data_IF_991300157353
#
_entry.id   IF_991300157353
#
_cell.length_a   1.000
_cell.length_b   1.000
_cell.length_c   1.000
_cell.angle_alpha   90.00
_cell.angle_beta   90.00
_cell.angle_gamma   90.00
#
_symmetry.space_group_name_H-M   'P 1'
#
loop_
_entity.id
_entity.type
_entity.pdbx_description
1 polymer ?
#
# COMPACT_ATOMS: atom_id res chain seq x y z
N UNK A 1 2.25 -2.68 -54.51
CA UNK A 1 3.96 -3.10 -55.63
C UNK A 1 3.74 -4.43 -55.74
N UNK A 2 3.63 -4.26 -57.36
CA UNK A 2 3.62 -6.13 -57.80
C UNK A 2 4.85 -6.74 -57.87
N UNK A 3 6.08 -5.91 -57.38
CA UNK A 3 7.24 -6.50 -57.58
C UNK A 3 7.59 -6.90 -56.26
N UNK A 4 7.47 -6.31 -55.57
CA UNK A 4 7.48 -6.37 -53.73
C UNK A 4 7.03 -7.41 -53.34
N UNK A 5 5.51 -7.58 -53.45
CA UNK A 5 4.67 -7.56 -53.03
C UNK A 5 3.86 -6.95 -51.64
N UNK A 6 4.62 -5.72 -51.30
CA UNK A 6 4.33 -4.95 -50.33
C UNK A 6 3.11 -3.47 -50.75
N UNK A 7 2.08 -3.78 -49.83
CA UNK A 7 1.50 -2.77 -49.60
C UNK A 7 2.11 -1.39 -49.79
N UNK A 8 1.35 -0.59 -50.98
CA UNK A 8 1.77 0.82 -50.42
C UNK A 8 0.41 2.08 -51.15
N UNK A 9 0.82 2.93 -50.47
CA UNK A 9 -0.47 4.00 -50.55
C UNK A 9 0.02 5.14 -51.49
N UNK A 10 -1.41 5.27 -52.20
CA UNK A 10 -0.93 6.15 -53.42
C UNK A 10 -1.81 7.07 -53.76
N UNK A 11 -1.71 8.57 -53.65
CA UNK A 11 -2.20 9.92 -53.47
C UNK A 11 -1.99 10.34 -54.74
N UNK A 12 -3.25 10.87 -55.19
CA UNK A 12 -3.53 11.73 -56.17
C UNK A 12 -3.58 12.46 -55.95
N UNK A 13 -2.71 13.88 -56.64
CA UNK A 13 -2.88 15.31 -55.95
C UNK A 13 -3.02 15.73 -57.14
N UNK A 14 -4.28 16.50 -57.27
CA UNK A 14 -4.52 17.47 -58.48
C UNK A 14 -4.25 19.32 -58.76
N UNK A 15 -3.35 19.64 -57.56
CA UNK A 15 -2.59 21.42 -57.34
C UNK A 15 -1.05 20.44 -57.42
N UNK A 16 -0.42 21.22 -59.07
CA UNK A 16 0.67 20.91 -59.26
C UNK A 16 1.53 21.56 -57.65
N UNK A 17 1.52 22.66 -57.59
CA UNK A 17 2.40 23.16 -56.46
C UNK A 17 2.16 22.57 -55.20
N UNK A 18 0.87 21.78 -54.84
CA UNK A 18 0.59 21.30 -53.37
C UNK A 18 1.77 19.75 -53.64
N UNK A 19 1.26 19.24 -55.08
CA UNK A 19 2.53 18.21 -55.34
C UNK A 19 3.61 17.97 -55.13
N UNK A 20 4.55 19.43 -55.71
CA UNK A 20 5.77 19.62 -55.56
C UNK A 20 5.75 19.74 -53.88
N UNK A 21 5.37 20.15 -53.27
CA UNK A 21 5.40 21.00 -52.10
C UNK A 21 5.26 19.60 -51.13
N UNK A 22 4.65 18.77 -51.21
CA UNK A 22 4.62 17.38 -50.53
C UNK A 22 5.36 16.95 -50.79
N UNK A 23 6.04 16.62 -51.70
CA UNK A 23 6.77 15.63 -52.80
C UNK A 23 8.39 16.14 -51.84
N UNK A 24 8.99 17.33 -51.81
CA UNK A 24 10.10 17.95 -51.46
C UNK A 24 9.87 17.36 -49.50
N UNK A 25 8.96 17.99 -49.19
CA UNK A 25 8.52 17.79 -47.47
C UNK A 25 9.15 16.19 -47.04
N UNK A 26 8.33 14.96 -48.01
CA UNK A 26 8.62 14.12 -47.78
C UNK A 26 10.01 13.57 -48.03
N UNK A 27 10.62 13.86 -49.18
CA UNK A 27 11.89 13.80 -48.99
C UNK A 27 12.59 13.85 -48.37
N UNK A 28 12.53 15.49 -48.00
CA UNK A 28 13.62 16.19 -46.39
C UNK A 28 13.25 14.99 -45.12
N UNK A 29 11.84 14.43 -44.94
CA UNK A 29 11.89 14.08 -44.25
C UNK A 29 12.21 12.71 -44.03
N UNK A 30 12.67 11.93 -45.58
CA UNK A 30 12.73 10.09 -45.48
C UNK A 30 14.17 10.37 -44.26
N UNK A 31 13.36 8.65 -43.85
CA UNK A 31 13.90 8.53 -42.45
C UNK A 31 13.52 8.79 -40.99
N UNK A 32 12.84 9.65 -40.95
CA UNK A 32 12.22 10.38 -40.09
C UNK A 32 11.01 9.37 -39.25
N UNK A 33 11.41 9.07 -38.23
CA UNK A 33 10.27 7.87 -37.54
C UNK A 33 8.86 8.51 -37.36
N UNK A 34 7.92 8.53 -37.63
CA UNK A 34 6.22 8.65 -37.92
C UNK A 34 6.00 9.36 -38.72
N UNK A 35 6.79 9.47 -39.59
CA UNK A 35 6.36 9.98 -41.34
C UNK A 35 6.10 9.04 -42.12
N UNK A 36 5.68 8.75 -43.21
CA UNK A 36 5.33 7.46 -44.03
C UNK A 36 6.38 8.16 -44.84
N UNK A 37 7.42 6.69 -45.63
CA UNK A 37 8.48 7.16 -46.72
C UNK A 37 7.99 7.26 -48.02
N UNK A 38 8.17 8.34 -48.78
CA UNK A 38 7.85 8.48 -49.94
C UNK A 38 9.14 7.40 -51.03
N UNK A 39 8.17 6.33 -51.61
CA UNK A 39 8.93 5.40 -52.57
C UNK A 39 9.08 6.18 -54.03
N UNK A 40 7.67 6.89 -54.27
CA UNK A 40 8.13 7.29 -55.70
C UNK A 40 7.14 8.75 -55.97
N UNK A 41 7.79 9.36 -56.58
CA UNK A 41 6.28 10.38 -57.49
C UNK A 41 6.87 10.70 -58.72
N UNK A 42 5.54 10.43 -59.30
CA UNK A 42 4.99 10.15 -60.74
C UNK A 42 4.27 11.36 -61.30
N UNK A 43 4.63 11.99 -62.66
CA UNK A 43 3.37 13.45 -63.50
C UNK A 43 3.64 12.58 -65.10
N UNK A 44 2.41 12.09 -64.54
CA UNK A 44 1.85 11.03 -66.30
C UNK A 44 0.33 11.76 -66.93
N UNK A 45 -0.58 11.12 -66.45
CA UNK A 45 -2.02 11.69 -66.76
C UNK A 45 -2.24 12.19 -65.79
N UNK A 46 -1.97 12.24 -64.29
CA UNK A 46 -2.11 12.58 -62.97
C UNK A 46 -0.98 12.68 -62.37
N UNK A 47 -1.03 13.21 -61.09
CA UNK A 47 -0.04 13.79 -60.38
C UNK A 47 0.12 13.03 -59.16
N UNK A 48 1.14 12.31 -58.76
CA UNK A 48 0.41 11.11 -57.98
C UNK A 48 2.28 10.70 -57.07
N UNK A 49 2.16 10.32 -55.78
CA UNK A 49 2.80 9.88 -54.52
C UNK A 49 2.42 8.68 -54.31
N UNK A 50 3.61 7.77 -53.97
CA UNK A 50 3.75 6.36 -53.98
C UNK A 50 4.66 6.64 -52.56
N UNK A 51 3.63 5.74 -51.50
CA UNK A 51 4.29 5.86 -50.32
C UNK A 51 3.86 4.90 -49.10
N UNK A 52 4.65 4.81 -47.85
CA UNK A 52 4.63 3.73 -47.12
C UNK A 52 2.77 3.50 -47.01
N UNK A 53 2.06 2.77 -46.53
CA UNK A 53 0.85 2.26 -46.58
C UNK A 53 1.04 2.01 -44.84
N UNK A 54 0.67 2.95 -44.11
CA UNK A 54 0.08 2.49 -42.41
C UNK A 54 -0.96 1.14 -42.71
N UNK A 55 -0.59 0.91 -41.71
CA UNK A 55 -1.66 -0.41 -41.72
C UNK A 55 -2.33 0.60 -39.73
N UNK A 56 -3.37 0.42 -40.03
CA UNK A 56 -3.57 1.52 -38.98
C UNK A 56 -5.28 2.70 -39.41
N UNK A 57 -5.85 3.34 -38.30
CA UNK A 57 -6.92 4.26 -38.47
C UNK A 57 -6.30 5.72 -38.58
N UNK A 58 -6.58 6.63 -38.80
CA UNK A 58 -6.36 8.21 -38.34
C UNK A 58 -7.39 8.17 -36.94
N UNK A 59 -7.08 8.97 -36.16
CA UNK A 59 -7.53 9.46 -34.65
C UNK A 59 -8.36 10.35 -34.50
N UNK A 60 -9.47 10.75 -35.83
CA UNK A 60 -10.64 11.02 -36.31
C UNK A 60 -11.42 9.48 -35.52
N UNK A 61 -11.44 8.58 -36.40
CA UNK A 61 -12.28 7.65 -35.40
C UNK A 61 -12.55 6.98 -34.05
N UNK A 62 -11.37 7.39 -33.53
CA UNK A 62 -11.26 7.13 -32.08
C UNK A 62 -12.29 8.42 -31.46
N UNK A 63 -11.99 9.63 -32.09
CA UNK A 63 -12.83 10.89 -31.37
C UNK A 63 -13.33 10.85 -30.05
N UNK A 64 -14.47 11.40 -29.63
CA UNK A 64 -14.83 11.69 -28.14
C UNK A 64 -14.69 10.50 -27.52
N UNK A 65 -14.77 9.10 -27.90
CA UNK A 65 -14.92 7.92 -27.29
C UNK A 65 -13.59 7.48 -26.03
N UNK A 66 -12.20 7.92 -26.63
CA UNK A 66 -11.07 7.89 -26.14
C UNK A 66 -10.99 8.52 -24.66
N UNK A 67 -11.83 9.61 -24.49
CA UNK A 67 -11.83 10.35 -23.23
C UNK A 67 -12.10 9.67 -21.69
N UNK A 68 -13.24 8.69 -21.51
CA UNK A 68 -13.01 8.22 -20.15
C UNK A 68 -12.40 6.77 -20.07
N UNK A 69 -12.38 5.85 -21.08
CA UNK A 69 -12.05 4.93 -20.74
C UNK A 69 -10.65 4.59 -21.17
N UNK A 70 -9.56 5.24 -22.03
CA UNK A 70 -8.34 5.27 -22.12
C UNK A 70 -7.32 6.23 -21.84
N UNK A 71 -7.71 6.70 -20.63
CA UNK A 71 -6.86 8.20 -20.25
C UNK A 71 -5.27 8.21 -20.06
N UNK A 72 -5.24 7.26 -20.11
CA UNK A 72 -3.53 6.61 -20.08
C UNK A 72 -2.92 6.70 -21.25
N UNK A 73 -3.98 5.89 -22.62
CA UNK A 73 -3.43 5.44 -23.68
C UNK A 73 -4.14 7.01 -24.63
N UNK A 74 -4.42 7.55 -24.35
CA UNK A 74 -4.71 8.88 -24.71
C UNK A 74 -2.99 10.40 -24.75
N UNK A 75 -2.86 9.93 -23.57
CA UNK A 75 -1.46 10.49 -23.11
C UNK A 75 -0.67 10.36 -23.53
N UNK A 76 -0.47 9.13 -23.38
CA UNK A 76 0.98 8.27 -24.75
C UNK A 76 0.77 8.34 -25.90
N UNK A 77 -0.41 8.66 -26.53
CA UNK A 77 -0.85 9.03 -28.23
C UNK A 77 -0.10 10.60 -28.15
N UNK A 78 -0.58 11.40 -27.58
CA UNK A 78 0.01 12.81 -27.14
C UNK A 78 1.40 13.21 -27.20
N UNK A 79 1.84 11.87 -26.35
CA UNK A 79 3.73 12.10 -26.07
C UNK A 79 4.38 11.77 -27.34
N UNK A 80 3.65 10.54 -27.95
CA UNK A 80 4.24 10.57 -29.22
C UNK A 80 4.05 11.57 -30.50
N UNK A 81 2.89 12.00 -30.97
CA UNK A 81 2.11 12.73 -31.44
C UNK A 81 3.30 13.78 -31.29
N UNK A 82 3.85 14.72 -29.92
CA UNK A 82 4.57 15.82 -29.90
C UNK A 82 6.07 15.13 -30.35
N UNK A 83 6.49 13.88 -30.27
CA UNK A 83 7.50 13.30 -30.26
C UNK A 83 8.16 13.64 -31.96
N UNK A 84 7.04 13.22 -32.56
CA UNK A 84 7.20 13.09 -34.23
C UNK A 84 7.13 14.68 -34.74
N UNK A 85 5.96 15.32 -34.35
CA UNK A 85 6.52 16.67 -34.53
C UNK A 85 7.03 17.43 -34.06
N UNK A 86 8.22 17.56 -33.16
CA UNK A 86 9.05 17.68 -32.81
C UNK A 86 10.94 17.77 -33.57
N UNK A 87 10.52 16.38 -34.31
CA UNK A 87 11.33 15.68 -34.90
C UNK A 87 11.35 16.23 -36.85
N UNK A 88 10.20 16.83 -36.96
CA UNK A 88 9.63 17.70 -37.92
C UNK A 88 9.85 19.35 -37.97
N UNK A 89 9.79 19.60 -36.87
CA UNK A 89 10.34 20.96 -36.39
C UNK A 89 11.98 20.90 -36.29
N UNK A 90 12.75 19.81 -35.95
CA UNK A 90 13.92 19.82 -36.00
C UNK A 90 14.51 20.31 -37.29
N UNK A 91 14.26 19.71 -38.57
CA UNK A 91 14.46 19.62 -40.19
C UNK A 91 13.99 20.81 -40.43
N UNK A 92 13.43 22.08 -39.69
CA UNK A 92 12.58 23.18 -40.21
C UNK A 92 11.19 23.02 -40.87
N UNK A 93 11.14 22.01 -40.96
CA UNK A 93 9.25 21.89 -41.61
C UNK A 93 8.54 22.13 -40.68
N UNK A 94 7.21 23.24 -40.52
CA UNK A 94 6.32 23.37 -40.06
C UNK A 94 4.90 22.51 -40.75
N UNK A 95 3.84 22.08 -39.95
CA UNK A 95 3.41 20.86 -40.99
C UNK A 95 1.60 21.42 -41.55
N UNK A 96 1.47 22.57 -40.86
CA UNK A 96 0.65 23.86 -41.36
C UNK A 96 -0.82 23.06 -41.11
N UNK A 97 -1.02 21.62 -40.75
CA UNK A 97 -2.48 21.19 -41.15
C UNK A 97 -2.66 20.39 -40.08
N UNK A 98 -2.11 19.92 -38.66
CA UNK A 98 -2.52 19.12 -37.69
C UNK A 98 -3.91 18.77 -37.51
N UNK A 99 -4.60 17.78 -38.18
CA UNK A 99 -5.97 17.51 -37.05
C UNK A 99 -5.82 16.00 -37.23
N UNK A 100 -7.28 15.36 -36.21
CA UNK A 100 -7.18 14.02 -35.75
C UNK A 100 -7.13 13.35 -37.36
N UNK A 101 -8.03 13.55 -38.37
CA UNK A 101 -7.64 13.21 -40.10
C UNK A 101 -6.30 12.81 -40.07
N UNK A 102 -4.90 13.63 -40.23
CA UNK A 102 -4.01 13.48 -40.70
C UNK A 102 -2.87 13.07 -39.79
N UNK A 103 -3.29 11.99 -38.88
CA UNK A 103 -2.72 11.89 -37.53
C UNK A 103 -3.25 10.16 -37.98
N UNK A 104 -2.03 9.60 -38.09
CA UNK A 104 -2.53 7.44 -38.09
C UNK A 104 -2.18 7.16 -36.81
N UNK A 105 -2.55 6.39 -36.48
CA UNK A 105 -2.55 5.32 -35.11
C UNK A 105 -2.30 3.82 -35.87
N UNK A 106 -0.61 2.97 -36.28
CA UNK A 106 -1.13 1.73 -36.56
C UNK A 106 -1.27 0.64 -35.47
N UNK A 107 -1.27 -0.56 -36.22
CA UNK A 107 -1.55 -1.17 -34.99
C UNK A 107 -0.60 -1.63 -33.71
N UNK A 108 0.82 -1.46 -34.51
CA UNK A 108 1.73 -1.42 -33.12
C UNK A 108 1.76 -0.61 -32.18
N UNK A 109 0.72 0.55 -32.50
CA UNK A 109 0.27 2.10 -31.17
C UNK A 109 1.45 2.99 -31.72
N UNK A 110 2.01 2.85 -32.76
CA UNK A 110 2.73 4.32 -33.58
C UNK A 110 2.07 4.83 -34.02
N UNK A 111 2.37 6.26 -33.49
CA UNK A 111 2.06 7.26 -34.22
C UNK A 111 3.26 7.97 -35.76
N UNK A 112 1.71 8.36 -36.53
CA UNK A 112 2.52 8.50 -38.32
C UNK A 112 1.60 10.34 -37.69
N UNK A 113 2.30 11.04 -38.60
CA UNK A 113 1.79 12.34 -39.15
C UNK A 113 2.09 11.90 -41.13
N UNK A 114 0.72 12.32 -41.50
CA UNK A 114 0.30 12.27 -42.63
C UNK A 114 0.25 13.51 -42.77
N UNK A 115 -0.08 13.72 -44.62
CA UNK A 115 -0.81 14.94 -45.28
C UNK A 115 0.50 16.10 -45.12
N UNK A 116 1.71 16.00 -46.05
CA UNK A 116 2.35 17.21 -45.78
C UNK A 116 2.03 18.66 -47.25
N UNK A 117 0.91 18.15 -47.86
CA UNK A 117 0.12 19.14 -48.65
C UNK A 117 0.40 21.03 -48.61
N UNK A 118 0.06 21.10 -47.53
CA UNK A 118 -0.09 22.29 -46.47
C UNK A 118 1.39 22.86 -46.06
N UNK A 119 2.42 21.63 -45.98
CA UNK A 119 3.68 21.99 -44.96
C UNK A 119 4.46 23.11 -45.36
N UNK A 120 5.17 23.57 -44.94
CA UNK A 120 5.81 24.61 -45.28
C UNK A 120 7.17 25.32 -44.78
N UNK A 121 8.10 25.64 -44.76
CA UNK A 121 10.26 25.72 -44.12
C UNK A 121 9.58 26.57 -43.02
N UNK A 122 10.34 26.67 -42.31
CA UNK A 122 10.13 27.74 -41.27
C UNK A 122 10.77 29.17 -41.46
N UNK A 123 9.90 30.18 -41.39
CA UNK A 123 9.92 31.32 -41.94
C UNK A 123 9.17 31.53 -43.11
N UNK A 124 9.13 30.55 -44.34
CA UNK A 124 8.40 30.98 -45.66
C UNK A 124 6.75 31.92 -45.34
N UNK A 125 6.28 32.57 -46.49
CA UNK A 125 5.59 33.01 -46.69
C UNK A 125 4.31 32.36 -46.61
N UNK A 126 3.04 32.59 -45.74
CA UNK A 126 1.89 32.01 -45.52
C UNK A 126 1.50 31.97 -46.94
N UNK A 127 0.86 31.07 -47.42
CA UNK A 127 -0.09 31.18 -48.63
C UNK A 127 -1.58 30.99 -48.47
N UNK A 128 -2.24 31.24 -47.33
CA UNK A 128 -3.58 30.88 -47.07
C UNK A 128 -3.97 29.73 -46.73
N UNK A 129 -3.08 28.55 -47.05
CA UNK A 129 -3.75 27.08 -46.67
C UNK A 129 -4.02 27.15 -45.06
N UNK A 130 -4.89 26.07 -44.73
CA UNK A 130 -5.00 25.25 -43.98
C UNK A 130 -6.61 25.03 -43.31
N UNK A 131 -6.96 23.93 -42.30
CA UNK A 131 -8.22 23.59 -42.14
C UNK A 131 -9.21 24.61 -41.03
N UNK A 132 -10.09 25.15 -41.55
CA UNK A 132 -10.36 26.08 -40.88
C UNK A 132 -10.65 26.02 -39.06
N UNK A 133 -11.09 24.97 -39.13
CA UNK A 133 -11.66 24.63 -37.33
C UNK A 133 -10.09 24.40 -36.68
N UNK A 134 -9.15 24.06 -37.03
CA UNK A 134 -7.89 23.52 -36.29
C UNK A 134 -6.92 24.64 -36.71
N UNK A 135 -6.81 25.48 -37.84
CA UNK A 135 -6.12 26.53 -38.05
C UNK A 135 -6.25 28.10 -37.53
N UNK A 136 -5.22 28.92 -36.70
CA UNK A 136 -5.07 29.90 -36.15
C UNK A 136 -5.59 31.35 -36.76
N UNK A 137 -5.97 32.23 -36.25
CA UNK A 137 -6.53 33.53 -37.64
C UNK A 137 -5.05 33.77 -37.94
N UNK A 138 -4.29 33.95 -37.19
CA UNK A 138 -3.26 34.14 -38.03
C UNK A 138 -2.43 33.66 -39.34
N UNK A 139 -2.86 32.73 -38.88
CA UNK A 139 -2.71 31.51 -40.60
C UNK A 139 -2.92 32.00 -41.92
N UNK A 140 -4.73 32.59 -41.51
CA UNK A 140 -5.53 32.72 -42.55
C UNK A 140 -4.51 34.58 -43.13
N UNK A 141 -3.67 34.88 -42.62
CA UNK A 141 -3.02 36.29 -43.03
C UNK A 141 -1.99 35.59 -43.85
N UNK A 142 -1.61 36.23 -45.24
CA UNK A 142 -1.03 36.70 -46.53
C UNK A 142 0.53 36.54 -46.17
N UNK A 143 0.51 38.16 -44.77
CA UNK A 143 1.82 38.68 -44.38
C UNK A 143 2.06 37.51 -43.39
N UNK A 144 1.91 36.93 -42.67
CA UNK A 144 2.73 36.10 -41.91
C UNK A 144 2.98 34.88 -42.27
N UNK A 145 4.53 34.04 -41.45
CA UNK A 145 5.45 33.47 -41.66
C UNK A 145 4.96 31.90 -40.81
N UNK A 146 5.43 31.16 -41.54
CA UNK A 146 5.21 30.38 -41.04
C UNK A 146 6.09 29.34 -39.98
N UNK A 147 5.15 29.22 -38.71
CA UNK A 147 6.50 29.03 -37.42
C UNK A 147 5.48 28.41 -36.88
N UNK A 148 6.82 27.20 -35.58
CA UNK A 148 6.19 26.29 -34.71
C UNK A 148 4.28 26.31 -34.23
N UNK A 149 4.47 27.94 -34.19
CA UNK A 149 3.08 28.57 -33.13
C UNK A 149 1.86 27.89 -33.83
N UNK A 150 2.25 27.68 -35.38
CA UNK A 150 1.06 27.28 -35.77
C UNK A 150 0.58 26.02 -35.53
N UNK A 151 1.60 25.01 -35.63
CA UNK A 151 1.06 23.39 -35.25
C UNK A 151 0.88 23.39 -33.81
N UNK A 152 1.48 24.25 -32.65
CA UNK A 152 1.13 24.59 -31.75
C UNK A 152 -0.31 24.54 -31.03
N UNK A 153 -0.74 25.49 -31.95
CA UNK A 153 -1.98 25.58 -31.97
C UNK A 153 -3.06 24.87 -32.79
N UNK A 154 -2.83 23.99 -33.71
CA UNK A 154 -3.25 23.27 -34.49
C UNK A 154 -3.49 22.04 -33.50
N UNK A 155 -2.35 21.65 -32.77
CA UNK A 155 -2.30 20.66 -31.78
C UNK A 155 -3.22 20.50 -30.51
N UNK A 156 -3.43 22.05 -29.70
CA UNK A 156 -3.78 22.33 -29.03
C UNK A 156 -5.82 22.10 -29.70
N UNK A 157 -5.98 22.64 -30.61
CA UNK A 157 -7.03 22.15 -31.30
C UNK A 157 -7.88 20.78 -31.84
N UNK A 158 -6.83 20.16 -31.91
CA UNK A 158 -6.33 18.70 -32.13
C UNK A 158 -7.38 17.75 -30.62
N UNK A 159 -6.38 18.17 -29.68
CA UNK A 159 -6.37 17.96 -28.54
C UNK A 159 -7.79 18.12 -27.39
N UNK A 160 -8.61 18.91 -27.82
CA UNK A 160 -10.14 19.74 -28.03
C UNK A 160 -10.72 18.88 -28.35
N UNK A 161 -10.91 18.64 -30.03
CA UNK A 161 -11.73 17.31 -30.40
C UNK A 161 -11.09 16.28 -29.83
N UNK A 162 -10.33 15.84 -29.48
CA UNK A 162 -9.76 14.15 -29.44
C UNK A 162 -10.00 13.62 -27.80
N UNK A 163 -9.94 14.39 -26.66
CA UNK A 163 -9.80 14.34 -25.42
C UNK A 163 -10.98 15.09 -24.71
N UNK A 164 -11.07 14.16 -23.80
CA UNK A 164 -12.11 14.52 -22.48
C UNK A 164 -10.86 15.34 -21.73
N UNK A 165 -10.85 16.09 -21.66
CA UNK A 165 -9.82 16.50 -20.81
C UNK A 165 -10.07 16.66 -19.26
N UNK A 166 -9.26 16.49 -18.20
CA UNK A 166 -8.90 16.53 -17.07
C UNK A 166 -8.47 17.75 -16.79
N UNK A 167 -8.26 18.35 -15.79
CA UNK A 167 -8.03 19.96 -15.19
C UNK A 167 -6.62 20.12 -15.60
N UNK A 168 -5.68 18.81 -15.64
CA UNK A 168 -4.63 19.68 -16.00
C UNK A 168 -4.41 19.07 -17.58
N UNK A 169 -4.87 18.41 -18.35
CA UNK A 169 -4.86 18.46 -19.95
C UNK A 169 -5.47 19.20 -20.41
N UNK A 170 -6.25 20.10 -19.63
CA UNK A 170 -7.21 20.89 -20.14
C UNK A 170 -6.49 22.55 -20.28
N UNK A 171 -5.39 22.49 -18.71
CA UNK A 171 -4.07 23.71 -18.96
C UNK A 171 -3.23 23.85 -20.00
N UNK A 172 -3.07 22.70 -20.24
CA UNK A 172 -2.25 22.08 -21.81
C UNK A 172 -2.85 22.69 -22.94
N UNK A 173 -4.20 22.49 -23.02
CA UNK A 173 -4.99 23.03 -24.31
C UNK A 173 -5.12 24.16 -24.04
N UNK A 174 -5.41 24.56 -23.04
CA UNK A 174 -5.38 26.57 -22.94
C UNK A 174 -4.68 26.77 -23.39
N UNK A 175 -3.10 26.54 -22.90
CA UNK A 175 -1.78 27.19 -23.24
C UNK A 175 -1.23 27.36 -24.68
N UNK A 176 -2.04 25.99 -25.66
CA UNK A 176 -1.65 25.80 -26.67
C UNK A 176 -2.84 26.85 -27.49
N UNK A 177 -3.61 27.36 -26.85
CA UNK A 177 -4.84 28.07 -27.88
C UNK A 177 -4.73 29.59 -27.37
N UNK A 178 -3.46 30.01 -26.36
CA UNK A 178 -3.33 31.36 -26.29
C UNK A 178 -3.02 32.40 -27.63
N UNK A 179 -3.91 33.51 -27.74
CA UNK A 179 -3.40 34.51 -28.90
C UNK A 179 -2.12 34.75 -28.64
N UNK A 180 -1.87 35.08 -27.71
CA UNK A 180 -0.32 35.60 -27.07
C UNK A 180 0.42 34.73 -27.62
N UNK A 181 1.56 34.73 -28.63
CA UNK A 181 2.53 33.71 -28.58
C UNK A 181 3.75 33.80 -27.45
N UNK A 182 3.85 34.72 -26.76
CA UNK A 182 4.73 35.04 -25.61
C UNK A 182 4.19 34.37 -24.11
N UNK A 183 3.00 33.79 -23.99
CA UNK A 183 2.54 33.21 -23.35
C UNK A 183 2.29 31.53 -24.04
N UNK A 184 2.28 31.52 -25.17
CA UNK A 184 1.97 30.40 -25.45
C UNK A 184 3.58 29.01 -25.37
N UNK A 185 3.18 28.32 -25.37
CA UNK A 185 4.27 27.14 -25.60
C UNK A 185 5.44 27.64 -26.52
N UNK A 186 6.62 27.55 -26.84
CA UNK A 186 7.81 28.02 -27.25
C UNK A 186 8.01 26.69 -28.37
N UNK A 187 7.71 25.27 -27.95
CA UNK A 187 8.29 24.41 -28.86
C UNK A 187 7.46 22.84 -28.17
N UNK A 188 7.20 22.13 -29.20
CA UNK A 188 6.55 21.10 -29.08
C UNK A 188 6.92 20.44 -27.64
N UNK A 189 8.41 20.70 -27.08
CA UNK A 189 9.05 19.45 -26.03
C UNK A 189 8.84 19.69 -24.65
N UNK A 190 8.43 21.24 -24.98
CA UNK A 190 7.31 21.69 -23.62
C UNK A 190 6.06 20.99 -22.99
N UNK A 191 5.44 21.27 -24.26
CA UNK A 191 4.05 20.48 -24.24
C UNK A 191 4.54 18.53 -23.97
N UNK A 192 5.28 18.00 -24.48
CA UNK A 192 5.71 16.91 -24.73
C UNK A 192 5.81 16.42 -22.80
N UNK A 193 7.08 17.43 -22.45
CA UNK A 193 7.20 17.16 -21.12
C UNK A 193 6.36 17.46 -20.09
N UNK A 194 5.40 18.30 -19.91
CA UNK A 194 4.17 18.82 -19.67
C UNK A 194 3.07 17.19 -19.43
N UNK A 195 3.18 16.66 -20.56
CA UNK A 195 2.13 15.22 -20.82
C UNK A 195 3.09 14.31 -19.76
N UNK A 196 4.20 14.12 -20.05
CA UNK A 196 5.29 13.25 -19.42
C UNK A 196 5.16 13.61 -17.99
N UNK A 197 5.04 14.67 -17.41
CA UNK A 197 4.89 15.06 -16.11
C UNK A 197 3.12 14.46 -15.49
N UNK A 198 2.10 14.55 -16.15
CA UNK A 198 1.08 14.17 -15.65
C UNK A 198 1.27 12.32 -15.49
N UNK A 199 1.51 12.10 -16.78
CA UNK A 199 1.66 10.39 -16.38
C UNK A 199 2.93 10.12 -15.34
N UNK A 200 3.62 10.98 -15.03
CA UNK A 200 4.56 10.23 -13.66
C UNK A 200 3.78 10.51 -12.54
N UNK A 201 2.86 11.82 -12.39
CA UNK A 201 2.18 11.58 -11.19
C UNK A 201 0.95 10.65 -11.15
N UNK A 202 0.46 10.25 -12.15
CA UNK A 202 -0.57 9.37 -12.21
C UNK A 202 0.11 7.93 -12.00
N UNK A 203 1.11 7.41 -11.91
CA UNK A 203 1.78 6.64 -12.20
C UNK A 203 2.27 6.54 -10.39
N UNK A 204 3.06 7.35 -9.95
CA UNK A 204 3.20 7.46 -8.40
C UNK A 204 2.05 7.41 -7.62
N UNK A 205 1.14 8.23 -8.11
CA UNK A 205 -0.63 7.83 -7.10
C UNK A 205 -1.01 6.22 -7.19
N UNK A 206 -0.86 5.84 -8.35
CA UNK A 206 -1.19 4.06 -8.11
C UNK A 206 0.07 3.34 -7.29
N UNK A 207 1.26 3.68 -7.13
CA UNK A 207 2.34 3.29 -6.81
C UNK A 207 1.84 3.40 -5.02
N UNK A 208 1.54 4.79 -4.45
CA UNK A 208 1.58 4.67 -3.40
C UNK A 208 0.17 3.98 -2.90
N UNK A 209 -0.60 3.64 -3.67
CA UNK A 209 -2.14 3.08 -3.03
C UNK A 209 -1.83 1.84 -3.23
N UNK A 210 -0.84 1.50 -3.48
CA UNK A 210 -0.62 -0.03 -3.43
C UNK A 210 0.13 -0.24 -2.60
N UNK A 211 0.89 0.63 -1.76
CA UNK A 211 1.66 0.85 -0.67
C UNK A 211 1.23 0.91 0.62
N UNK A 212 0.09 1.78 0.44
CA UNK A 212 -1.08 1.95 1.36
C UNK A 212 -1.87 0.44 1.97
N UNK A 213 -2.09 -0.01 0.67
CA UNK A 213 -2.90 -1.07 0.99
C UNK A 213 -2.57 -2.61 1.28
N UNK A 214 -0.72 -2.50 0.76
CA UNK A 214 -0.02 -3.56 2.04
C UNK A 214 0.33 -3.14 3.17
N UNK A 215 0.65 -2.24 3.65
CA UNK A 215 0.89 -1.76 4.69
C UNK A 215 -1.11 -1.88 5.42
N UNK A 216 -2.03 -1.41 5.73
CA UNK A 216 -2.86 -1.80 5.93
C UNK A 216 -3.36 -3.45 6.02
N UNK A 217 -3.26 -4.04 5.12
CA UNK A 217 -3.25 -5.48 5.30
C UNK A 217 -2.31 -5.98 6.21
N UNK A 218 -1.02 -5.66 6.68
CA UNK A 218 0.03 -6.19 7.07
C UNK A 218 -0.52 -5.16 9.03
N UNK A 219 -0.95 -4.05 8.83
CA UNK A 219 -1.86 -3.87 10.51
C UNK A 219 -2.79 -4.99 10.65
N UNK A 220 -3.58 -5.30 9.75
CA UNK A 220 -5.02 -6.07 10.04
C UNK A 220 -4.40 -7.35 10.73
N UNK A 221 -3.35 -7.95 9.68
CA UNK A 221 -2.77 -9.53 10.28
C UNK A 221 -2.33 -9.56 11.49
N UNK A 222 -1.42 -8.33 11.99
CA UNK A 222 -0.53 -8.32 13.17
C UNK A 222 -2.28 -8.31 14.53
N UNK A 223 -2.91 -7.57 14.13
CA UNK A 223 -3.51 -7.57 15.08
C UNK A 223 -4.62 -9.00 15.71
N UNK A 224 -4.73 -9.37 14.27
CA UNK A 224 -5.37 -10.98 14.22
C UNK A 224 -4.48 -11.58 15.47
N UNK A 225 -3.62 -11.72 14.91
CA UNK A 225 -2.33 -12.73 15.09
C UNK A 225 -2.63 -12.40 17.02
N UNK A 226 -2.50 -10.79 17.30
CA UNK A 226 -2.34 -10.30 18.92
C UNK A 226 -3.69 -11.00 19.79
N UNK A 227 -4.96 -11.00 18.70
CA UNK A 227 -6.13 -11.41 19.56
C UNK A 227 -6.07 -13.08 19.42
N UNK A 228 -5.75 -13.31 18.16
CA UNK A 228 -4.90 -15.03 18.65
C UNK A 228 -4.29 -15.63 20.34
N UNK A 229 -3.42 -14.84 20.00
CA UNK A 229 -2.38 -14.79 21.18
C UNK A 229 -2.88 -14.65 22.67
N UNK A 230 -4.07 -13.75 22.66
CA UNK A 230 -4.56 -13.13 23.76
C UNK A 230 -5.50 -14.16 24.06
N UNK A 231 -5.92 -14.96 23.32
CA UNK A 231 -7.27 -16.12 23.59
C UNK A 231 -6.42 -17.29 23.73
N UNK A 232 -5.53 -17.38 23.54
CA UNK A 232 -4.67 -18.75 23.97
C UNK A 232 -3.65 -18.65 25.40
N UNK A 233 -3.37 -17.31 25.79
CA UNK A 233 -3.09 -16.92 26.70
C UNK A 233 -4.31 -17.02 27.97
N UNK A 234 -5.44 -16.63 27.70
CA UNK A 234 -6.55 -16.73 28.33
C UNK A 234 -7.07 -18.12 29.05
N UNK A 235 -7.17 -18.96 27.73
CA UNK A 235 -7.26 -20.25 27.90
C UNK A 235 -6.81 -21.23 28.82
N UNK A 236 -4.90 -20.60 28.92
CA UNK A 236 -3.93 -21.39 29.60
C UNK A 236 -3.66 -20.91 30.95
N UNK A 237 -4.32 -19.81 31.34
CA UNK A 237 -4.91 -19.17 32.52
C UNK A 237 -5.77 -20.04 33.24
N UNK A 238 -7.11 -20.07 32.76
CA UNK A 238 -8.27 -20.76 33.03
C UNK A 238 -7.67 -21.95 33.65
N UNK A 239 -7.47 -22.95 32.19
CA UNK A 239 -6.81 -24.35 33.20
C UNK A 239 -5.79 -24.04 33.69
N UNK A 240 -4.57 -23.40 34.26
CA UNK A 240 -3.77 -23.47 35.37
C UNK A 240 -4.41 -23.36 36.57
N UNK A 241 -5.41 -22.13 36.56
CA UNK A 241 -6.52 -21.57 38.10
C UNK A 241 -6.98 -23.28 38.18
N UNK A 242 -7.68 -24.06 37.45
CA UNK A 242 -8.01 -25.14 37.88
C UNK A 242 -7.59 -26.41 38.48
N UNK A 243 -6.09 -25.98 37.37
CA UNK A 243 -5.21 -27.55 38.17
C UNK A 243 -4.96 -27.03 39.40
N UNK A 244 -4.50 -25.87 40.13
CA UNK A 244 -3.85 -25.56 41.19
C UNK A 244 -5.19 -25.26 42.38
N UNK A 245 -6.46 -25.28 42.23
CA UNK A 245 -7.38 -25.22 42.95
C UNK A 245 -7.67 -26.80 43.06
N UNK A 246 -7.35 -27.77 42.36
CA UNK A 246 -7.75 -29.25 42.59
C UNK A 246 -6.20 -29.63 43.32
N UNK A 247 -4.61 -28.74 43.00
CA UNK A 247 -4.07 -29.07 43.93
C UNK A 247 -4.02 -28.77 45.36
N UNK A 248 -4.95 -27.94 45.90
CA UNK A 248 -5.00 -27.62 47.17
C UNK A 248 -6.14 -28.13 47.58
N UNK A 249 -7.19 -28.24 46.71
CA UNK A 249 -8.30 -29.05 47.57
C UNK A 249 -7.57 -30.73 48.08
N UNK A 250 -6.42 -31.22 47.09
CA UNK A 250 -6.09 -32.44 47.75
C UNK A 250 -4.83 -32.52 48.93
N UNK A 251 -4.59 -31.30 49.10
CA UNK A 251 -3.13 -30.49 49.70
C UNK A 251 -3.80 -30.82 51.01
N UNK A 252 -5.49 -30.23 51.32
CA UNK A 252 -5.34 -29.95 52.61
C UNK A 252 -7.11 -30.84 53.14
N UNK A 253 -7.16 -31.69 51.96
CA UNK A 253 -8.47 -32.60 52.08
C UNK A 253 -9.77 -31.20 52.04
N UNK A 254 -11.02 -32.00 51.73
CA UNK A 254 -12.06 -31.06 51.93
C UNK A 254 -13.23 -32.13 52.63
N UNK A 255 -14.40 -31.81 52.78
CA UNK A 255 -15.32 -32.59 53.18
C UNK A 255 -15.72 -34.12 51.91
N UNK A 256 -15.58 -33.67 50.74
CA UNK A 256 -15.59 -34.98 49.65
C UNK A 256 -14.36 -35.17 48.94
N UNK A 257 -13.01 -34.48 49.59
CA UNK A 257 -11.78 -35.25 48.76
C UNK A 257 -10.50 -35.22 49.98
N UNK A 258 -10.57 -36.61 49.95
CA UNK A 258 -9.77 -36.88 50.96
C UNK A 258 -7.79 -35.84 50.80
N UNK A 259 -7.45 -35.68 51.68
CA UNK A 259 -6.08 -35.10 51.95
C UNK A 259 -5.09 -36.30 50.88
N UNK A 260 -4.53 -36.19 49.92
CA UNK A 260 -3.44 -36.40 49.53
C UNK A 260 -2.51 -35.36 48.92
N UNK A 261 -1.22 -35.49 49.26
CA UNK A 261 -0.33 -34.60 49.61
C UNK A 261 0.53 -35.19 47.92
N UNK A 262 0.60 -36.30 47.64
CA UNK A 262 0.72 -36.92 45.79
C UNK A 262 0.55 -36.27 45.06
N UNK A 263 -0.88 -36.59 45.06
CA UNK A 263 -1.87 -35.90 44.10
C UNK A 263 -2.06 -34.35 43.83
N UNK A 264 -1.99 -33.85 45.21
CA UNK A 264 -1.89 -32.23 45.22
C UNK A 264 -0.06 -32.16 44.26
N UNK A 265 0.72 -32.67 44.10
CA UNK A 265 1.88 -32.09 43.67
C UNK A 265 1.84 -32.68 42.39
N UNK A 266 0.89 -34.03 41.55
CA UNK A 266 0.66 -33.89 40.17
C UNK A 266 -0.11 -33.23 39.58
N UNK A 267 -0.88 -32.48 40.00
CA UNK A 267 -1.55 -31.25 39.90
C UNK A 267 -0.95 -29.96 39.50
N UNK A 268 -0.13 -29.77 40.53
CA UNK A 268 1.08 -28.56 40.45
C UNK A 268 1.79 -28.75 39.58
N UNK A 269 2.56 -29.81 39.36
CA UNK A 269 3.40 -30.08 38.03
C UNK A 269 3.10 -29.80 37.10
N UNK A 270 1.61 -30.36 36.49
CA UNK A 270 0.72 -29.95 35.28
C UNK A 270 1.02 -28.78 35.16
N UNK A 271 1.02 -27.49 35.75
CA UNK A 271 0.94 -26.22 35.52
C UNK A 271 2.51 -25.72 35.37
N UNK A 272 3.59 -26.53 35.89
CA UNK A 272 4.81 -26.09 35.77
C UNK A 272 5.22 -25.42 34.07
N UNK A 273 5.56 -24.44 34.26
CA UNK A 273 5.80 -23.45 33.08
C UNK A 273 4.23 -22.34 32.23
N UNK A 274 3.39 -23.09 32.75
CA UNK A 274 1.89 -21.91 32.79
C UNK A 274 1.95 -20.45 33.73
N UNK A 275 3.10 -21.37 35.32
CA UNK A 275 2.29 -19.70 35.81
C UNK A 275 3.49 -19.47 36.23
N UNK A 276 4.39 -18.64 37.07
CA UNK A 276 5.66 -18.31 37.29
C UNK A 276 5.87 -18.19 38.49
N UNK A 277 4.58 -19.08 39.30
CA UNK A 277 4.90 -19.22 41.05
C UNK A 277 4.58 -20.63 41.20
N UNK A 278 4.05 -21.24 40.01
CA UNK A 278 4.57 -23.18 40.38
C UNK A 278 4.86 -23.25 41.15
N UNK A 279 6.80 -23.12 40.48
CA UNK A 279 8.07 -23.85 41.00
C UNK A 279 7.98 -23.42 42.39
N UNK A 280 7.15 -22.12 43.07
CA UNK A 280 7.25 -21.48 44.93
C UNK A 280 6.58 -22.58 44.89
N UNK A 281 5.46 -23.19 44.67
CA UNK A 281 4.30 -23.70 45.39
C UNK A 281 4.98 -24.82 45.69
N UNK A 282 5.73 -25.66 44.69
CA UNK A 282 6.03 -27.08 45.02
C UNK A 282 7.22 -27.23 45.80
N UNK A 283 7.88 -26.20 45.32
CA UNK A 283 8.65 -25.92 46.92
C UNK A 283 8.33 -25.85 48.21
N UNK A 284 7.26 -24.88 48.39
CA UNK A 284 6.46 -25.18 50.06
C UNK A 284 6.04 -26.08 49.96
N UNK A 285 5.36 -26.62 48.99
CA UNK A 285 4.71 -27.76 49.28
C UNK A 285 5.83 -29.72 50.13
N UNK A 286 7.08 -29.33 49.33
CA UNK A 286 7.86 -29.87 49.85
C UNK A 286 8.74 -29.61 51.53
N UNK A 287 8.46 -28.04 51.41
CA UNK A 287 8.35 -28.07 52.73
C UNK A 287 7.93 -28.93 53.84
N UNK A 288 6.54 -28.78 53.32
CA UNK A 288 5.52 -29.20 54.33
C UNK A 288 5.59 -30.62 54.61
N UNK A 289 6.07 -31.28 54.01
CA UNK A 289 5.46 -32.71 53.83
C UNK A 289 7.24 -33.30 54.21
N UNK A 290 7.97 -32.35 54.44
CA UNK A 290 9.50 -32.40 55.15
C UNK A 290 10.25 -33.28 54.65
N UNK A 291 10.19 -32.72 52.93
CA UNK A 291 11.14 -33.27 51.74
C UNK A 291 11.99 -32.33 51.82
N UNK A 292 12.25 -31.15 52.14
CA UNK A 292 12.92 -30.39 52.40
C UNK A 292 14.00 -29.71 53.34
N UNK A 293 14.86 -29.87 54.14
CA UNK A 293 15.20 -29.33 55.61
C UNK A 293 16.05 -28.63 55.51
N UNK A 294 16.68 -28.24 53.84
CA UNK A 294 18.07 -27.48 53.75
C UNK A 294 17.68 -25.89 53.21
N UNK A 295 16.95 -25.50 52.90
CA UNK A 295 16.04 -24.33 52.76
C UNK A 295 16.51 -22.78 54.08
N UNK A 296 17.16 -22.23 53.66
CA UNK A 296 17.57 -20.47 54.63
C UNK A 296 16.19 -20.27 55.10
N UNK A 297 15.75 -19.65 56.25
CA UNK A 297 14.31 -19.01 56.45
C UNK A 297 14.39 -17.42 55.40
N UNK A 298 15.51 -17.05 55.25
CA UNK A 298 15.48 -16.17 53.44
C UNK A 298 14.72 -16.66 52.63
N UNK A 299 15.60 -17.40 52.38
CA UNK A 299 15.21 -18.01 50.72
C UNK A 299 13.37 -18.47 50.71
N UNK A 300 13.31 -19.19 52.33
CA UNK A 300 11.59 -19.49 52.22
C UNK A 300 10.90 -18.45 52.15
N UNK A 301 11.02 -17.29 53.20
CA UNK A 301 10.44 -16.08 53.00
C UNK A 301 10.35 -15.03 51.76
N UNK A 302 11.70 -15.27 50.38
CA UNK A 302 11.25 -15.07 48.91
C UNK A 302 10.32 -15.65 48.81
N UNK A 303 9.95 -16.71 48.63
CA UNK A 303 9.68 -17.93 47.78
C UNK A 303 8.09 -17.51 47.97
N UNK A 304 8.36 -17.82 49.30
CA UNK A 304 6.52 -16.83 49.98
C UNK A 304 6.02 -16.22 49.68
N UNK A 305 7.21 -14.87 49.23
CA UNK A 305 6.39 -13.67 48.60
C UNK A 305 6.45 -13.99 47.30
N UNK A 306 6.88 -15.24 46.56
CA UNK A 306 6.90 -14.48 45.16
C UNK A 306 5.23 -15.35 45.03
N UNK A 307 4.62 -16.41 45.89
CA UNK A 307 3.27 -16.48 45.88
C UNK A 307 2.66 -15.58 46.11
N UNK A 308 2.97 -14.48 46.74
CA UNK A 308 1.98 -13.37 47.44
C UNK A 308 1.45 -12.36 46.45
N UNK A 309 2.01 -12.50 45.39
CA UNK A 309 2.08 -11.75 43.92
C UNK A 309 0.54 -12.59 43.38
N UNK A 310 0.52 -13.28 43.39
CA UNK A 310 -1.09 -13.86 42.82
C UNK A 310 -1.79 -14.40 43.95
N UNK A 311 -1.80 -13.66 44.92
CA UNK A 311 -2.99 -13.99 46.08
C UNK A 311 -4.16 -13.27 45.40
N UNK A 312 -5.06 -13.88 44.60
CA UNK A 312 -6.56 -13.46 44.40
C UNK A 312 -7.48 -14.27 44.32
N UNK A 313 -7.25 -15.17 45.24
CA UNK A 313 -8.28 -16.34 45.58
C UNK A 313 -8.02 -16.82 47.09
N UNK A 314 -9.36 -17.83 47.52
CA UNK A 314 -8.74 -17.81 48.80
C UNK A 314 -8.09 -19.06 49.44
N UNK A 315 -7.59 -20.04 48.16
CA UNK A 315 -6.64 -20.90 48.20
C UNK A 315 -5.31 -20.54 48.46
N UNK A 316 -4.79 -19.75 47.65
CA UNK A 316 -3.31 -18.93 48.05
C UNK A 316 -3.02 -18.29 49.12
N UNK A 317 -4.44 -17.17 49.66
CA UNK A 317 -3.86 -16.96 51.27
C UNK A 317 -4.30 -18.19 52.50
N UNK A 318 -5.10 -19.17 51.81
CA UNK A 318 -4.82 -19.58 53.08
C UNK A 318 -3.29 -20.97 53.05
N UNK A 319 -3.02 -21.02 51.59
CA UNK A 319 -1.70 -21.92 51.57
C UNK A 319 -0.40 -21.03 52.60
N UNK A 320 -1.01 -20.04 52.06
CA UNK A 320 0.33 -18.78 52.96
C UNK A 320 -0.19 -19.24 54.64
N UNK A 321 -1.71 -18.91 55.32
CA UNK A 321 -1.71 -19.19 56.62
C UNK A 321 -1.49 -20.03 57.08
N UNK A 322 -1.10 -21.20 56.77
CA UNK A 322 -1.54 -22.83 56.97
C UNK A 322 0.26 -22.98 57.06
N UNK A 323 1.20 -22.37 56.10
CA UNK A 323 3.09 -22.37 56.17
C UNK A 323 3.16 -21.69 57.24
N UNK A 324 2.81 -20.75 57.64
CA UNK A 324 3.26 -19.95 58.83
C UNK A 324 2.83 -20.58 59.75
N UNK A 325 1.66 -21.37 60.14
CA UNK A 325 1.39 -21.93 61.33
C UNK A 325 1.89 -23.23 61.77
N UNK A 326 2.20 -24.04 60.57
CA UNK A 326 3.27 -25.12 60.69
C UNK A 326 4.29 -25.12 60.91
N UNK A 327 4.90 -24.03 60.42
CA UNK A 327 6.54 -23.45 60.30
C UNK A 327 7.03 -22.51 61.74
N UNK A 328 6.06 -22.07 61.89
CA UNK A 328 6.33 -21.08 63.11
C UNK A 328 7.95 -21.60 63.90
N UNK A 329 8.00 -22.44 64.56
CA UNK A 329 9.26 -23.06 65.36
C UNK A 329 10.79 -22.46 64.60
N UNK A 330 10.79 -22.57 63.04
CA UNK A 330 11.70 -22.06 62.62
C UNK A 330 11.68 -20.28 62.28
N UNK A 331 10.68 -19.83 62.48
CA UNK A 331 10.69 -18.74 61.55
C UNK A 331 10.73 -17.55 62.82
N UNK A 332 11.18 -16.00 62.53
CA UNK A 332 11.21 -15.63 63.38
C UNK A 332 10.49 -14.54 64.07
N UNK A 333 10.43 -13.39 64.67
CA UNK A 333 9.20 -12.29 65.53
C UNK A 333 8.20 -11.83 64.30
N UNK A 334 8.74 -11.36 63.16
CA UNK A 334 8.69 -10.34 62.03
C UNK A 334 7.46 -11.47 61.42
N UNK A 335 7.70 -13.32 61.37
CA UNK A 335 6.75 -13.65 60.72
C UNK A 335 5.53 -13.89 61.67
N UNK A 336 5.09 -13.87 62.84
CA UNK A 336 4.02 -13.89 63.27
C UNK A 336 3.42 -12.76 62.95
N UNK A 337 3.64 -11.70 62.59
CA UNK A 337 2.73 -10.44 62.43
C UNK A 337 2.60 -10.61 60.89
N UNK A 338 3.19 -11.36 60.13
CA UNK A 338 2.85 -11.45 58.51
C UNK A 338 1.49 -12.48 58.62
N UNK A 339 1.61 -13.83 59.54
CA UNK A 339 0.50 -14.58 60.01
C UNK A 339 -0.64 -13.98 60.31
N UNK A 340 -0.86 -13.12 61.10
CA UNK A 340 -2.26 -12.12 61.50
C UNK A 340 -2.26 -11.77 60.47
N UNK A 341 -1.64 -11.06 59.68
CA UNK A 341 -1.81 -9.95 58.39
C UNK A 341 -2.50 -11.01 57.57
N UNK A 342 -2.52 -11.96 57.40
CA UNK A 342 -2.56 -13.14 56.22
C UNK A 342 -4.35 -13.71 57.12
N UNK A 343 -4.43 -13.61 58.53
CA UNK A 343 -5.66 -14.42 58.81
C UNK A 343 -6.91 -13.31 58.65
N UNK A 344 -6.49 -11.72 58.49
CA UNK A 344 -7.19 -10.98 57.95
C UNK A 344 -7.74 -10.45 57.12
N UNK A 345 -6.64 -10.89 55.96
CA UNK A 345 -6.98 -10.98 54.20
C UNK A 345 -7.71 -12.17 53.84
N UNK A 346 -7.38 -13.37 54.60
CA UNK A 346 -8.33 -14.53 54.44
C UNK A 346 -9.84 -14.36 54.84
N UNK A 347 -10.22 -13.62 55.84
CA UNK A 347 -11.30 -13.14 56.43
C UNK A 347 -12.62 -11.96 55.58
N UNK A 348 -11.42 -11.72 54.67
CA UNK A 348 -12.20 -10.67 53.12
C UNK A 348 -12.87 -11.74 52.20
N UNK A 349 -12.36 -12.70 51.97
CA UNK A 349 -12.77 -13.51 51.27
C UNK A 349 -14.26 -14.39 51.06
N UNK A 350 -15.26 -14.17 50.75
CA UNK A 350 -16.65 -15.21 51.04
C UNK A 350 -16.03 -16.63 50.91
N UNK A 351 -16.10 -16.74 52.20
CA UNK A 351 -15.63 -18.40 52.88
C UNK A 351 -16.88 -19.13 52.91
N UNK A 352 -16.56 -20.53 51.97
CA UNK A 352 -17.72 -21.52 52.59
C UNK A 352 -17.36 -22.18 53.88
N UNK A 353 -18.73 -22.51 54.45
CA UNK A 353 -18.37 -23.32 55.35
C UNK A 353 -17.56 -24.26 55.81
N UNK A 354 -16.80 -25.46 54.82
CA UNK A 354 -15.98 -26.23 54.70
C UNK A 354 -14.56 -25.53 55.13
N UNK A 355 -14.72 -24.05 54.61
CA UNK A 355 -13.17 -23.38 54.59
C UNK A 355 -12.87 -22.88 55.85
N UNK A 356 -13.92 -22.65 56.35
CA UNK A 356 -14.01 -21.81 57.69
C UNK A 356 -13.51 -22.51 59.11
N UNK A 357 -13.70 -24.06 59.20
CA UNK A 357 -12.96 -25.10 59.74
C UNK A 357 -11.85 -24.56 59.76
N UNK A 358 -11.48 -24.80 58.23
CA UNK A 358 -9.62 -24.76 58.24
C UNK A 358 -8.73 -24.00 58.68
N UNK A 359 -8.91 -22.45 58.41
CA UNK A 359 -8.96 -21.69 59.02
C UNK A 359 -8.96 -21.45 60.48
N UNK A 360 -9.86 -22.04 61.11
CA UNK A 360 -9.88 -21.85 62.50
C UNK A 360 -8.90 -22.78 63.47
N UNK A 361 -9.22 -24.23 62.56
CA UNK A 361 -8.06 -25.29 63.27
C UNK A 361 -6.46 -24.34 62.87
N UNK A 362 -6.15 -23.65 61.72
CA UNK A 362 -4.52 -22.96 62.02
C UNK A 362 -4.85 -21.78 62.60
N UNK A 363 -5.57 -21.19 63.24
CA UNK A 363 -6.20 -19.93 63.59
C UNK A 363 -5.88 -20.32 65.64
N UNK A 364 -6.38 -21.44 65.61
CA UNK A 364 -6.23 -22.33 67.25
C UNK A 364 -4.68 -22.62 66.80
N UNK A 365 -3.64 -23.05 66.10
CA UNK A 365 -2.27 -23.62 66.12
C UNK A 365 -1.66 -22.18 66.73
N UNK A 366 -2.13 -21.31 65.71
CA UNK A 366 -1.59 -19.80 65.95
C UNK A 366 -1.04 -19.68 67.59
N UNK A 367 -2.41 -19.27 67.47
CA UNK A 367 -2.68 -18.51 68.96
C UNK A 367 -2.07 -19.66 70.28
N UNK A 368 -2.06 -20.78 70.29
CA UNK A 368 -1.56 -21.77 70.93
C UNK A 368 -0.42 -21.57 70.93
N UNK A 369 0.59 -21.60 70.30
CA UNK A 369 2.03 -21.29 69.92
C UNK A 369 2.34 -20.12 70.20
N UNK A 370 1.52 -19.06 70.16
CA UNK A 370 2.01 -17.93 71.18
C UNK A 370 1.82 -17.83 72.82
N UNK A 371 1.13 -18.71 73.06
CA UNK A 371 1.19 -18.70 74.68
C UNK A 371 2.14 -19.19 74.48
N UNK A 372 2.44 -20.81 74.28
CA UNK A 372 3.97 -21.43 74.49
C UNK A 372 5.16 -20.34 74.94
N UNK A 373 5.30 -19.73 73.96
CA UNK A 373 6.40 -18.78 74.13
C UNK A 373 6.10 -17.70 74.93
N UNK A 374 5.25 -17.39 75.61
CA UNK A 374 5.07 -16.46 77.21
C UNK A 374 5.60 -16.64 78.10
N UNK A 375 5.76 -18.29 78.54
CA UNK A 375 6.16 -18.99 79.12
C UNK A 375 7.93 -19.16 79.46
#
# INVERSE_FOLDING_TARGET
DQKTGKEVAVKIVKDQKQWDRERVMLQKLKHTKGVPELFFAGKEKELFLVMEYILGNSLKRYGSVCGKLYKKKSLLWMIKICKVLNKIHEQGIIHMDLKPENIMLDQSGNIYLIDFGAALFAGEKLSGYGTKNYASKKQAKTEERADIYFDIYSLGKTMESLLKATDAVQKIIEKCLIDDDAKRYHNIRQIQADFERILRICRMKKGFMVVIAVFCIQNLWNQIQREEQREKEVIVQKKSQREIKKAMAYFYGTDQIQKNTQLARVYLERCRGMKKNVSSYLVLLDVLDDRRNDISAEKLMKIVQDCQTDVHDFWSAYFYLHFYTVNTAKLSENVWKEAEKMLEQIQKYPQKEEYQKLVEEDRINLYEREAEKGD
#
